data_IF_401466290996
#
_entry.id   IF_401466290996
#
_cell.length_a   1.000
_cell.length_b   1.000
_cell.length_c   1.000
_cell.angle_alpha   90.00
_cell.angle_beta   90.00
_cell.angle_gamma   90.00
#
_symmetry.space_group_name_H-M   'P 1'
#
loop_
_entity.id
_entity.type
_entity.pdbx_description
1 polymer ?
#
# COMPACT_ATOMS: atom_id res chain seq x y z
N UNK A 1 80.18 -10.69 1.91
CA UNK A 1 78.92 -11.31 1.80
C UNK A 1 77.94 -10.47 2.20
N UNK A 2 76.76 -10.26 0.80
CA UNK A 2 75.75 -8.85 1.16
C UNK A 2 74.56 -10.13 0.97
N UNK A 3 73.24 -10.04 2.43
CA UNK A 3 72.48 -9.86 2.59
C UNK A 3 71.57 -9.26 1.56
N UNK A 4 70.66 -9.68 0.86
CA UNK A 4 69.50 -9.34 0.35
C UNK A 4 68.14 -9.94 1.23
N UNK A 5 67.84 -8.54 1.82
CA UNK A 5 66.34 -8.69 2.14
C UNK A 5 65.41 -8.81 1.12
N UNK A 6 64.38 -10.02 1.04
CA UNK A 6 63.20 -9.67 0.16
C UNK A 6 62.38 -9.06 0.76
N UNK A 7 61.42 -8.21 -0.29
CA UNK A 7 60.29 -7.13 0.87
C UNK A 7 58.94 -8.51 0.68
N UNK A 8 58.62 -8.34 2.10
CA UNK A 8 57.36 -9.32 2.01
C UNK A 8 56.15 -8.45 0.58
N UNK A 9 55.65 -8.99 0.06
CA UNK A 9 54.59 -8.32 -0.66
C UNK A 9 52.95 -8.78 0.67
N UNK A 10 52.23 -7.65 0.50
CA UNK A 10 51.00 -7.47 1.10
C UNK A 10 50.25 -7.75 -0.06
N UNK A 11 49.44 -8.81 0.25
CA UNK A 11 48.32 -9.35 -0.68
C UNK A 11 47.13 -8.27 -0.24
N UNK A 12 46.84 -7.26 -1.12
CA UNK A 12 45.72 -6.67 -0.86
C UNK A 12 44.49 -7.82 -1.62
N UNK A 13 43.69 -8.51 -1.02
CA UNK A 13 42.46 -9.10 -0.79
C UNK A 13 41.64 -7.90 -1.02
N UNK A 14 41.61 -7.48 -2.59
CA UNK A 14 40.30 -6.43 -2.90
C UNK A 14 38.97 -7.68 -3.09
N UNK A 15 38.47 -6.64 -1.94
CA UNK A 15 36.67 -7.98 -1.58
C UNK A 15 35.84 -6.89 -2.68
N UNK A 16 36.04 -7.38 -4.00
CA UNK A 16 35.27 -6.69 -5.08
C UNK A 16 33.64 -6.88 -4.51
N UNK A 17 33.36 -5.99 -3.86
CA UNK A 17 31.65 -5.74 -3.36
C UNK A 17 30.75 -5.52 -4.61
N UNK A 18 30.36 -6.81 -5.45
CA UNK A 18 29.50 -6.36 -6.54
C UNK A 18 28.05 -5.94 -5.89
N UNK A 19 28.34 -4.56 -5.33
CA UNK A 19 26.60 -3.84 -5.74
C UNK A 19 25.83 -4.23 -6.99
N UNK A 20 25.12 -5.49 -6.96
CA UNK A 20 24.26 -5.70 -8.00
C UNK A 20 22.76 -4.37 -7.59
N UNK A 21 23.43 -3.26 -8.02
CA UNK A 21 22.13 -2.38 -7.99
C UNK A 21 21.43 -2.70 -9.39
N UNK A 22 20.30 -3.68 -8.69
CA UNK A 22 19.35 -3.73 -10.18
C UNK A 22 18.33 -2.41 -10.16
N UNK A 23 19.03 -1.60 -10.65
CA UNK A 23 18.23 -0.53 -11.61
C UNK A 23 17.68 -1.44 -12.53
N UNK A 24 16.10 -1.39 -12.54
CA UNK A 24 15.47 -1.53 -13.54
C UNK A 24 15.86 -0.52 -14.47
N UNK A 25 16.66 -0.72 -15.47
CA UNK A 25 17.11 0.38 -16.62
C UNK A 25 16.10 1.20 -17.35
N UNK A 26 15.11 2.15 -16.85
CA UNK A 26 14.04 2.70 -17.58
C UNK A 26 15.18 3.17 -19.11
N UNK A 27 15.03 2.61 -19.95
CA UNK A 27 15.70 2.79 -21.43
C UNK A 27 15.98 4.45 -21.57
N UNK A 28 16.85 4.67 -21.53
CA UNK A 28 16.77 6.43 -22.13
C UNK A 28 16.50 6.35 -23.37
N UNK A 29 15.54 5.73 -24.26
CA UNK A 29 14.36 6.65 -24.77
C UNK A 29 13.60 7.70 -24.43
N UNK A 30 13.69 8.61 -24.96
CA UNK A 30 12.17 9.66 -24.47
C UNK A 30 10.77 8.84 -25.26
N UNK A 31 10.31 7.37 -24.35
CA UNK A 31 9.18 7.37 -24.33
C UNK A 31 8.53 8.36 -23.18
N UNK A 32 7.48 9.10 -23.52
CA UNK A 32 6.97 9.61 -22.61
C UNK A 32 5.71 8.69 -22.65
N UNK A 33 6.10 7.61 -21.36
CA UNK A 33 5.07 6.64 -20.91
C UNK A 33 4.27 7.52 -20.30
N UNK A 34 2.87 7.20 -20.97
CA UNK A 34 1.91 7.80 -20.35
C UNK A 34 1.44 7.67 -18.77
N UNK A 35 0.75 8.06 -17.95
CA UNK A 35 0.87 6.81 -16.38
C UNK A 35 -0.42 6.09 -16.92
N UNK A 36 -0.29 5.07 -16.12
CA UNK A 36 -2.08 3.95 -16.53
C UNK A 36 -2.68 4.87 -16.03
N UNK A 37 -3.83 4.74 -16.66
CA UNK A 37 -5.31 5.25 -16.63
C UNK A 37 -6.70 4.05 -16.70
N UNK A 38 -6.74 3.45 -15.31
CA UNK A 38 -8.18 2.53 -15.65
C UNK A 38 -9.29 3.27 -16.10
N UNK A 39 -9.85 2.28 -16.92
CA UNK A 39 -11.49 2.97 -17.46
C UNK A 39 -12.05 3.33 -16.57
N UNK A 40 -12.33 2.70 -15.08
CA UNK A 40 -13.55 3.04 -14.09
C UNK A 40 -12.11 2.44 -12.86
N UNK A 41 -12.56 4.37 -11.98
CA UNK A 41 -11.81 3.79 -10.36
C UNK A 41 -12.33 2.51 -9.79
N UNK A 42 -11.48 1.92 -9.30
CA UNK A 42 -11.69 0.66 -7.88
C UNK A 42 -12.38 1.78 -6.70
N UNK A 43 -13.09 1.06 -6.04
CA UNK A 43 -13.54 1.37 -4.85
C UNK A 43 -13.01 0.89 -3.35
N UNK A 44 -12.94 1.72 -2.40
CA UNK A 44 -12.22 1.94 -1.38
C UNK A 44 -13.28 1.66 -0.17
N UNK A 45 -13.54 0.38 0.31
CA UNK A 45 -14.99 0.19 1.32
C UNK A 45 -14.01 0.19 3.04
N UNK A 46 -15.01 0.76 3.85
CA UNK A 46 -14.51 0.79 5.32
C UNK A 46 -16.02 0.52 6.26
N UNK A 47 -15.93 -0.57 6.61
CA UNK A 47 -17.59 -0.57 7.39
C UNK A 47 -18.67 -0.64 6.35
N UNK A 48 -18.73 -1.44 5.87
CA UNK A 48 -19.85 -1.91 4.97
C UNK A 48 -21.09 -1.62 5.05
N UNK A 49 -21.49 -1.76 6.04
CA UNK A 49 -22.85 -1.59 6.93
C UNK A 49 -23.24 0.05 6.48
N UNK A 50 -21.98 0.63 7.31
CA UNK A 50 -22.33 2.04 7.13
C UNK A 50 -22.25 2.87 5.79
N UNK A 51 -21.16 2.28 4.89
CA UNK A 51 -21.38 2.76 3.67
C UNK A 51 -22.40 2.44 2.58
N UNK A 52 -23.45 1.35 2.91
CA UNK A 52 -24.17 1.24 2.32
C UNK A 52 -25.27 1.59 2.92
N UNK A 53 -25.52 2.41 3.91
CA UNK A 53 -26.54 3.65 4.63
C UNK A 53 -26.23 4.93 3.96
N UNK A 54 -24.97 5.13 3.97
CA UNK A 54 -25.08 6.64 4.10
C UNK A 54 -24.11 7.20 2.72
N UNK A 55 -23.89 5.89 1.83
CA UNK A 55 -22.78 5.94 0.55
C UNK A 55 -23.42 7.26 -0.52
N UNK A 56 -24.26 7.10 -0.88
CA UNK A 56 -25.36 7.72 -1.73
C UNK A 56 -25.24 9.50 -1.16
N UNK A 57 -25.01 9.74 0.40
CA UNK A 57 -24.79 11.19 0.44
C UNK A 57 -23.54 11.57 0.27
N UNK A 58 -22.44 10.83 -0.02
CA UNK A 58 -20.95 11.33 -0.15
C UNK A 58 -20.25 12.07 -1.19
N UNK A 59 -21.10 12.55 -2.11
CA UNK A 59 -21.00 13.36 -3.12
C UNK A 59 -20.88 15.18 -2.51
N UNK A 60 -22.08 15.41 -1.84
CA UNK A 60 -22.09 16.50 -1.22
C UNK A 60 -21.64 17.10 -0.40
N UNK A 61 -20.94 15.87 0.53
CA UNK A 61 -20.01 16.45 2.06
C UNK A 61 -18.72 16.22 1.22
N UNK A 62 -18.61 15.21 0.33
CA UNK A 62 -16.78 15.66 -0.28
C UNK A 62 -16.82 16.46 -0.76
N UNK A 63 -17.82 17.51 -1.60
CA UNK A 63 -17.54 18.51 -2.41
C UNK A 63 -17.43 20.15 -1.42
N UNK A 64 -18.14 19.56 -0.52
CA UNK A 64 -17.63 21.00 0.55
C UNK A 64 -16.76 20.48 1.35
N UNK A 65 -16.26 18.82 2.05
CA UNK A 65 -14.33 18.99 2.36
C UNK A 65 -13.39 19.45 1.05
N UNK A 66 -13.55 19.38 0.12
CA UNK A 66 -13.07 19.27 -0.87
C UNK A 66 -12.83 21.17 -0.91
N UNK A 67 -13.55 22.10 -1.44
CA UNK A 67 -13.90 23.42 -1.24
C UNK A 67 -13.26 24.00 0.68
N UNK A 68 -13.19 22.98 1.03
CA UNK A 68 -12.55 23.54 2.54
C UNK A 68 -13.84 24.35 3.19
N UNK A 69 -14.87 23.52 2.95
CA UNK A 69 -15.97 24.49 3.70
C UNK A 69 -15.95 24.15 5.80
N UNK A 70 -16.11 25.17 6.44
CA UNK A 70 -16.63 25.31 7.84
C UNK A 70 -17.10 24.90 8.47
N UNK A 71 -18.30 24.86 7.97
CA UNK A 71 -19.30 23.92 8.17
C UNK A 71 -20.51 23.70 6.91
N UNK A 72 -20.96 22.32 6.96
CA UNK A 72 -21.56 21.22 5.99
C UNK A 72 -22.87 20.71 6.83
N UNK A 73 -23.50 21.17 6.46
CA UNK A 73 -25.57 20.94 6.55
C UNK A 73 -25.09 19.74 5.91
N UNK A 74 -25.81 18.66 6.87
CA UNK A 74 -25.91 17.80 7.14
C UNK A 74 -27.24 16.88 7.67
N UNK A 75 -28.37 18.10 7.73
CA UNK A 75 -29.67 17.47 8.14
C UNK A 75 -30.43 16.98 7.14
N UNK A 76 -30.35 16.93 5.64
CA UNK A 76 -30.91 16.17 4.64
C UNK A 76 -30.84 14.28 4.86
N UNK A 77 -29.53 14.37 5.43
CA UNK A 77 -29.05 12.79 5.84
C UNK A 77 -29.83 12.33 6.79
N UNK A 78 -30.51 12.71 7.27
CA UNK A 78 -30.77 12.11 8.84
C UNK A 78 -29.87 11.10 9.25
N UNK A 79 -28.71 11.94 9.49
CA UNK A 79 -27.38 10.98 10.66
C UNK A 79 -27.86 10.77 11.97
N UNK A 80 -28.14 9.66 12.48
CA UNK A 80 -28.30 9.80 14.10
C UNK A 80 -27.03 10.20 14.77
N UNK A 81 -26.91 10.85 16.03
CA UNK A 81 -25.68 11.05 16.65
C UNK A 81 -24.85 10.02 17.03
N UNK A 82 -25.59 8.99 17.20
CA UNK A 82 -25.23 7.66 17.28
C UNK A 82 -23.55 7.34 16.26
N UNK A 83 -24.16 7.46 14.77
CA UNK A 83 -23.93 7.04 13.60
C UNK A 83 -22.96 8.38 13.57
N UNK A 84 -22.83 9.40 14.19
CA UNK A 84 -21.90 10.51 13.22
C UNK A 84 -20.43 10.18 13.16
N UNK A 85 -19.97 9.40 14.16
CA UNK A 85 -18.23 9.08 14.04
C UNK A 85 -17.82 8.57 13.18
N UNK A 86 -18.76 7.33 13.17
CA UNK A 86 -18.41 6.56 12.44
C UNK A 86 -19.09 6.85 10.73
N UNK A 87 -19.52 7.34 10.72
CA UNK A 87 -20.13 8.07 9.10
C UNK A 87 -19.06 9.22 8.76
N UNK A 88 -18.92 9.68 9.47
CA UNK A 88 -17.25 10.35 8.90
C UNK A 88 -16.41 9.88 8.72
N UNK A 89 -15.76 8.87 10.05
CA UNK A 89 -14.97 8.07 9.86
C UNK A 89 -14.93 7.27 8.24
N UNK A 90 -16.09 6.95 8.14
CA UNK A 90 -16.52 6.04 6.58
C UNK A 90 -15.93 7.00 5.81
N UNK A 91 -16.59 8.17 5.49
CA UNK A 91 -16.03 9.85 4.62
C UNK A 91 -14.47 10.01 4.02
N UNK A 92 -13.89 9.78 5.52
CA UNK A 92 -12.37 10.08 5.38
C UNK A 92 -11.79 8.93 5.10
N UNK A 93 -11.95 7.60 5.46
CA UNK A 93 -11.25 6.39 5.28
C UNK A 93 -10.79 5.68 3.80
N UNK A 94 -12.84 6.50 3.13
CA UNK A 94 -12.94 6.02 1.67
C UNK A 94 -12.44 7.16 0.85
N UNK A 95 -11.72 7.60 0.91
CA UNK A 95 -11.66 8.85 0.68
C UNK A 95 -10.39 9.58 0.76
N UNK A 96 -9.07 8.36 0.76
CA UNK A 96 -7.61 8.95 1.28
C UNK A 96 -7.27 10.23 0.19
N UNK A 97 -7.48 10.69 -0.68
CA UNK A 97 -6.98 11.93 -1.10
C UNK A 97 -7.70 13.15 0.36
N UNK A 98 -8.23 12.95 0.74
CA UNK A 98 -8.25 13.74 2.06
C UNK A 98 -7.98 14.43 3.39
N UNK A 99 -6.50 13.54 2.63
CA UNK A 99 -5.41 13.36 3.81
C UNK A 99 -5.36 14.75 4.84
N UNK A 100 -6.20 15.81 4.27
CA UNK A 100 -5.56 17.19 5.10
C UNK A 100 -7.00 17.49 6.08
N UNK A 101 -7.93 16.43 6.13
CA UNK A 101 -9.57 16.73 6.75
C UNK A 101 -8.62 15.07 8.12
N UNK A 102 -8.92 16.22 9.23
CA UNK A 102 -8.80 15.46 10.04
C UNK A 102 -10.25 14.23 10.80
N UNK A 103 -9.93 12.92 11.26
CA UNK A 103 -10.95 12.48 11.50
C UNK A 103 -11.75 12.92 12.59
N UNK A 104 -11.35 13.85 13.80
CA UNK A 104 -11.80 14.66 14.51
C UNK A 104 -12.35 15.44 14.22
N UNK A 105 -13.85 16.04 14.38
CA UNK A 105 -14.83 16.85 14.21
C UNK A 105 -15.86 17.36 14.79
N UNK A 106 -16.72 18.96 15.03
CA UNK A 106 -17.92 19.26 15.81
C UNK A 106 -18.61 18.99 15.23
N UNK A 107 -19.94 18.67 16.20
CA UNK A 107 -21.20 18.63 14.90
C UNK A 107 -22.37 19.35 15.84
N UNK A 108 -23.26 19.86 15.53
CA UNK A 108 -24.60 20.21 15.66
C UNK A 108 -25.77 19.45 15.53
N UNK A 109 -26.96 19.19 16.20
CA UNK A 109 -27.96 18.47 16.89
C UNK A 109 -28.75 19.19 17.38
N UNK A 110 -30.26 18.57 16.28
CA UNK A 110 -31.67 19.18 17.74
C UNK A 110 -32.01 17.94 18.64
N UNK A 111 -31.96 18.47 19.71
CA UNK A 111 -32.05 17.56 21.19
C UNK A 111 -33.17 16.48 20.56
N UNK A 112 -34.65 17.12 20.13
CA UNK A 112 -36.01 16.62 20.11
C UNK A 112 -35.44 15.53 18.96
N UNK A 113 -34.86 15.32 18.17
CA UNK A 113 -34.88 14.39 17.13
C UNK A 113 -33.35 13.41 17.35
N UNK A 114 -32.81 13.89 17.77
CA UNK A 114 -31.64 13.06 17.70
C UNK A 114 -30.52 12.85 16.59
N UNK A 115 -30.66 14.03 16.00
CA UNK A 115 -30.08 14.00 14.34
C UNK A 115 -28.93 15.10 14.26
N UNK A 116 -28.00 14.74 13.65
CA UNK A 116 -27.16 15.60 13.42
C UNK A 116 -27.38 16.31 11.88
N UNK A 117 -27.25 18.12 12.37
CA UNK A 117 -27.69 19.18 11.72
C UNK A 117 -26.54 19.51 10.28
N UNK A 118 -25.43 19.59 11.22
CA UNK A 118 -24.31 20.35 10.28
C UNK A 118 -23.03 19.71 11.43
N UNK A 119 -22.23 19.27 10.37
CA UNK A 119 -20.40 18.81 10.56
C UNK A 119 -19.57 19.97 10.31
N UNK A 120 -18.76 20.25 11.25
CA UNK A 120 -17.61 21.44 11.42
C UNK A 120 -16.14 20.55 11.56
N UNK A 121 -15.89 20.06 10.15
CA UNK A 121 -14.57 19.34 10.16
C UNK A 121 -13.25 20.20 10.41
N UNK A 122 -12.27 19.83 10.66
CA UNK A 122 -11.18 20.01 11.28
C UNK A 122 -9.97 20.11 10.27
N UNK A 123 -9.58 21.22 9.52
CA UNK A 123 -8.60 20.94 8.23
C UNK A 123 -6.70 21.25 9.04
N UNK A 124 -6.16 20.12 8.99
CA UNK A 124 -5.08 19.84 9.27
C UNK A 124 -3.57 20.80 8.81
N UNK A 125 -4.24 21.46 7.52
CA UNK A 125 -3.33 22.48 6.70
C UNK A 125 -4.69 23.54 5.80
N UNK A 126 -4.14 24.43 5.69
CA UNK A 126 -4.57 25.67 4.89
C UNK A 126 -4.93 24.70 3.38
N UNK A 127 -6.15 25.51 2.57
CA UNK A 127 -6.20 25.59 1.16
C UNK A 127 -4.73 25.51 0.56
N UNK A 128 -4.55 26.77 0.51
CA UNK A 128 -2.84 27.16 -0.13
C UNK A 128 -2.01 26.03 0.26
N UNK A 129 -1.69 25.53 1.02
CA UNK A 129 -0.96 24.37 1.42
C UNK A 129 -1.03 23.43 1.25
N UNK A 130 -2.42 23.10 1.08
CA UNK A 130 -2.68 21.83 -0.05
C UNK A 130 -2.68 21.92 -1.22
N UNK A 131 -2.87 22.98 -1.95
CA UNK A 131 -2.45 23.02 -3.29
C UNK A 131 -1.46 22.73 -3.56
N UNK A 132 -0.06 23.11 -2.48
CA UNK A 132 1.32 22.53 -2.93
C UNK A 132 1.88 21.46 -2.33
N UNK A 133 1.09 20.87 -1.18
CA UNK A 133 1.60 19.29 -1.29
C UNK A 133 0.53 18.35 -2.50
N UNK A 134 -0.71 18.75 -2.81
CA UNK A 134 -1.57 18.45 -3.78
C UNK A 134 -0.14 17.91 -5.15
N UNK A 135 0.83 18.62 -5.47
CA UNK A 135 1.39 18.85 -7.18
C UNK A 135 2.67 17.57 -6.47
N UNK A 136 3.03 17.70 -5.32
CA UNK A 136 4.26 16.48 -4.89
C UNK A 136 3.54 15.36 -4.75
N UNK A 137 2.53 15.03 -4.36
CA UNK A 137 1.04 14.08 -4.60
C UNK A 137 0.75 13.26 -5.70
N UNK A 138 0.75 13.61 -6.42
CA UNK A 138 0.28 13.62 -7.71
C UNK A 138 1.36 13.28 -8.83
N UNK A 139 2.22 13.81 -8.69
CA UNK A 139 4.01 13.86 -8.89
C UNK A 139 4.33 12.23 -8.92
N UNK A 140 4.03 11.88 -7.08
CA UNK A 140 4.39 10.73 -7.18
C UNK A 140 3.37 9.53 -7.27
N UNK A 141 2.28 9.82 -7.47
CA UNK A 141 0.94 8.76 -7.71
C UNK A 141 1.77 9.00 -9.37
N UNK A 142 1.79 9.77 -10.45
CA UNK A 142 2.21 9.62 -11.47
C UNK A 142 3.34 8.65 -11.67
N UNK A 143 4.49 8.45 -10.63
CA UNK A 143 5.54 8.21 -10.61
C UNK A 143 5.09 6.46 -10.90
N UNK A 144 4.22 6.04 -9.54
CA UNK A 144 3.82 5.14 -9.41
C UNK A 144 3.02 3.99 -10.39
N UNK A 145 1.88 5.15 -10.47
CA UNK A 145 1.38 4.69 -12.13
C UNK A 145 2.05 4.18 -13.22
N UNK A 146 3.15 4.98 -13.63
CA UNK A 146 4.14 4.87 -14.72
C UNK A 146 4.79 3.41 -14.62
N UNK A 147 5.00 2.77 -13.86
CA UNK A 147 5.17 1.26 -13.82
C UNK A 147 4.47 0.44 -13.45
N UNK A 148 3.19 0.68 -13.84
CA UNK A 148 2.09 -0.19 -14.39
C UNK A 148 1.25 -0.28 -15.78
N UNK A 149 1.13 -1.37 -16.19
CA UNK A 149 1.19 -1.67 -17.67
C UNK A 149 -0.16 -2.30 -18.19
N UNK A 150 -0.54 -1.58 -19.28
CA UNK A 150 -2.13 -1.93 -19.20
C UNK A 150 -2.70 -3.73 -19.27
N UNK A 151 -1.61 -4.47 -19.79
CA UNK A 151 -1.54 -5.68 -19.75
C UNK A 151 -1.24 -6.45 -18.54
N UNK A 152 -0.89 -6.21 -17.85
CA UNK A 152 -0.97 -6.33 -16.11
C UNK A 152 -2.48 -6.89 -15.73
N UNK A 153 -2.52 -8.31 -15.45
CA UNK A 153 -3.44 -8.72 -14.63
C UNK A 153 -3.52 -7.62 -13.43
N UNK A 154 -4.88 -7.77 -12.96
CA UNK A 154 -5.24 -7.35 -11.02
C UNK A 154 -4.52 -7.66 -10.60
N UNK A 155 -3.77 -9.21 -9.80
CA UNK A 155 -2.72 -9.12 -9.03
C UNK A 155 -1.30 -8.83 -9.44
N UNK A 156 -0.80 -8.73 -10.64
CA UNK A 156 0.03 -7.95 -10.88
C UNK A 156 0.51 -6.63 -11.12
N UNK A 157 -0.79 -5.58 -10.96
CA UNK A 157 -0.94 -4.33 -10.61
C UNK A 157 -0.84 -4.30 -9.52
N UNK A 158 -1.44 -5.25 -8.26
CA UNK A 158 -1.55 -5.14 -7.00
C UNK A 158 -0.37 -5.15 -6.30
N UNK A 159 0.84 -6.03 -6.75
CA UNK A 159 1.93 -6.40 -6.39
C UNK A 159 3.14 -5.37 -7.22
N UNK A 160 3.10 -4.87 -8.52
CA UNK A 160 3.90 -3.70 -8.57
C UNK A 160 3.30 -2.53 -7.54
N UNK A 161 2.41 -2.05 -6.78
CA UNK A 161 2.14 -1.34 -5.96
C UNK A 161 2.44 -1.66 -4.66
N UNK A 162 2.15 -2.86 -4.56
CA UNK A 162 2.62 -2.98 -3.17
C UNK A 162 3.95 -3.16 -2.98
N UNK A 163 5.32 -3.73 -3.77
CA UNK A 163 6.27 -3.56 -3.68
C UNK A 163 6.42 -1.99 -3.86
N UNK A 164 6.14 -1.06 -4.93
CA UNK A 164 6.69 0.38 -4.49
C UNK A 164 6.46 0.58 -3.45
N UNK A 165 5.37 0.54 -2.32
CA UNK A 165 5.44 1.17 -1.05
C UNK A 165 6.00 0.57 -0.43
N UNK A 166 6.62 -0.71 -0.28
CA UNK A 166 7.23 -1.10 0.88
C UNK A 166 8.76 -0.72 0.78
N UNK A 167 9.31 -0.82 -0.81
CA UNK A 167 10.60 -0.15 -0.73
C UNK A 167 10.82 1.26 -0.80
N UNK A 168 9.59 2.13 -0.91
CA UNK A 168 9.71 3.72 -0.53
C UNK A 168 9.24 4.23 1.01
N UNK A 169 8.50 3.92 1.50
CA UNK A 169 7.99 4.04 2.73
C UNK A 169 8.68 3.27 3.51
N UNK A 170 9.05 4.16 4.87
CA UNK A 170 9.97 3.74 6.09
C UNK A 170 8.74 4.03 6.92
N UNK A 171 8.92 2.43 7.94
CA UNK A 171 7.68 2.59 9.40
C UNK A 171 8.40 3.48 10.40
N UNK A 172 7.23 4.36 10.82
CA UNK A 172 8.00 5.56 11.39
C UNK A 172 7.50 4.80 12.49
N UNK A 173 8.47 4.93 13.82
CA UNK A 173 8.70 3.97 15.15
C UNK A 173 8.56 5.30 16.11
N UNK A 174 8.65 6.34 15.75
CA UNK A 174 8.75 7.57 16.49
C UNK A 174 7.96 9.00 16.35
N UNK A 175 6.96 8.72 15.29
CA UNK A 175 5.95 9.49 14.88
C UNK A 175 4.71 8.66 14.64
N UNK A 176 3.76 8.63 15.12
CA UNK A 176 2.44 7.94 15.14
C UNK A 176 1.45 8.73 14.22
N UNK A 177 1.49 10.17 14.14
CA UNK A 177 0.67 11.37 13.68
C UNK A 177 0.63 10.81 12.04
N UNK A 178 2.04 10.11 11.26
CA UNK A 178 2.55 10.03 9.91
C UNK A 178 1.25 8.64 9.43
N UNK A 179 -0.14 9.24 9.66
CA UNK A 179 -0.93 7.82 9.26
C UNK A 179 -2.17 8.25 8.22
N UNK A 180 -1.52 9.17 7.20
CA UNK A 180 -2.00 9.73 5.89
C UNK A 180 -1.20 9.37 4.29
N UNK A 181 -1.98 9.31 3.36
CA UNK A 181 -1.13 9.07 1.88
C UNK A 181 -0.11 9.94 1.90
N UNK A 182 -0.10 11.02 1.86
CA UNK A 182 0.80 12.36 1.91
C UNK A 182 1.67 11.82 2.39
N UNK A 183 2.14 11.35 3.58
CA UNK A 183 2.75 11.12 4.77
C UNK A 183 3.86 8.95 3.71
N UNK A 184 2.54 8.48 3.42
CA UNK A 184 3.17 7.62 2.96
C UNK A 184 3.81 7.56 1.52
N UNK A 185 3.27 8.66 1.02
CA UNK A 185 3.82 8.70 -0.53
C UNK A 185 4.98 9.86 -0.92
N UNK A 186 4.54 11.12 -0.28
CA UNK A 186 5.49 11.92 -0.33
C UNK A 186 6.86 11.84 0.56
N UNK A 187 6.05 12.15 1.98
CA UNK A 187 7.13 12.02 3.15
C UNK A 187 8.03 10.76 3.20
N UNK A 188 7.24 9.68 2.85
CA UNK A 188 8.19 8.50 2.94
C UNK A 188 8.45 7.43 3.93
N UNK A 189 7.88 8.54 5.43
CA UNK A 189 7.17 7.62 6.36
C UNK A 189 6.35 7.02 7.16
N UNK A 190 5.65 6.32 7.40
CA UNK A 190 4.29 6.17 7.93
C UNK A 190 3.76 5.37 8.96
N UNK A 191 2.96 5.19 9.15
CA UNK A 191 1.93 4.19 10.12
C UNK A 191 1.36 3.31 9.80
N UNK A 192 1.23 2.02 9.87
CA UNK A 192 -0.07 1.03 9.78
C UNK A 192 -1.17 1.68 8.51
N UNK A 193 -1.41 2.67 8.80
CA UNK A 193 -2.71 3.51 8.54
C UNK A 193 -2.14 4.22 7.42
N UNK A 194 -1.16 4.29 7.45
CA UNK A 194 -1.14 5.32 5.80
C UNK A 194 -0.39 4.46 4.82
N UNK A 195 0.02 3.28 5.44
CA UNK A 195 0.22 2.34 4.10
C UNK A 195 -0.99 2.12 3.81
N UNK A 196 -2.00 1.23 4.50
CA UNK A 196 -3.70 0.71 4.30
C UNK A 196 -3.68 1.94 3.33
N UNK A 197 -3.70 2.98 3.86
CA UNK A 197 -4.64 4.40 2.77
C UNK A 197 -3.95 4.47 1.21
N UNK A 198 -2.42 4.67 1.22
CA UNK A 198 -2.32 5.05 0.21
C UNK A 198 -1.61 3.66 -0.57
N UNK A 199 -2.05 2.17 -0.62
CA UNK A 199 -2.46 1.19 -1.09
C UNK A 199 -3.75 0.94 -1.71
N UNK A 200 -4.77 0.80 -0.90
CA UNK A 200 -6.10 1.88 -1.71
C UNK A 200 -6.68 2.45 -2.23
N UNK A 201 -5.82 3.43 -2.35
CA UNK A 201 -5.87 4.58 -2.98
C UNK A 201 -5.59 4.67 -4.64
N UNK A 202 -3.76 4.00 -4.43
CA UNK A 202 -3.18 3.41 -5.63
C UNK A 202 -3.91 2.38 -6.87
N UNK A 203 -4.63 1.58 -5.40
CA UNK A 203 -5.17 -0.11 -6.17
C UNK A 203 -6.38 1.01 -6.90
N UNK A 204 -7.24 1.60 -5.90
CA UNK A 204 -7.94 2.72 -6.78
C UNK A 204 -8.24 3.07 -7.88
N UNK A 205 -6.74 3.80 -8.17
CA UNK A 205 -6.87 4.60 -9.31
C UNK A 205 -6.53 3.20 -10.44
N UNK A 206 -5.76 2.09 -10.51
CA UNK A 206 -5.88 0.89 -11.55
C UNK A 206 -7.23 0.32 -11.87
N UNK A 207 -8.27 0.31 -10.69
CA UNK A 207 -9.51 -0.14 -11.29
C UNK A 207 -9.79 -1.34 -10.24
N UNK A 208 -8.66 -1.49 -8.94
CA UNK A 208 -9.25 -2.52 -8.10
C UNK A 208 -9.99 -2.19 -6.58
N UNK A 209 -10.73 -2.95 -6.50
CA UNK A 209 -11.71 -2.59 -5.39
C UNK A 209 -10.72 -3.19 -3.86
N UNK A 210 -10.99 -1.76 -3.12
CA UNK A 210 -10.01 -2.67 -1.62
C UNK A 210 -10.84 -2.51 -0.23
N UNK A 211 -10.91 -2.87 0.75
CA UNK A 211 -11.27 -2.76 1.96
C UNK A 211 -10.29 -2.55 2.89
N UNK A 212 -10.10 -1.63 3.56
CA UNK A 212 -9.64 -1.10 4.65
C UNK A 212 -9.93 -1.81 6.22
N UNK A 213 -9.21 -2.65 6.73
CA UNK A 213 -9.64 -4.05 7.58
C UNK A 213 -8.56 -3.45 9.25
N UNK A 214 -9.73 -3.51 10.28
CA UNK A 214 -8.78 -3.00 11.35
C UNK A 214 -9.14 -3.56 12.29
N UNK A 215 -8.12 -3.93 12.77
CA UNK A 215 -8.04 -4.61 14.23
C UNK A 215 -7.72 -3.56 15.36
N UNK A 216 -8.47 -3.59 16.43
CA UNK A 216 -8.07 -2.57 17.51
C UNK A 216 -7.49 -3.37 18.59
N UNK A 217 -7.41 -4.15 18.55
CA UNK A 217 -6.60 -5.77 19.70
C UNK A 217 -5.19 -5.78 19.41
N UNK A 218 -5.05 -5.47 17.85
CA UNK A 218 -3.32 -5.64 17.41
C UNK A 218 -3.36 -3.92 17.47
N UNK A 219 -4.04 -2.92 16.90
CA UNK A 219 -3.52 -1.77 16.77
C UNK A 219 -3.30 -1.72 15.41
N UNK A 220 -3.66 -2.35 14.97
CA UNK A 220 -3.23 -2.20 13.29
C UNK A 220 -4.03 -2.20 12.03
N UNK A 221 -3.80 -1.65 11.12
CA UNK A 221 -4.48 -1.58 9.86
C UNK A 221 -3.70 -1.99 8.57
N UNK A 222 -4.37 -2.83 7.59
CA UNK A 222 -4.42 -3.37 6.66
C UNK A 222 -5.45 -3.52 5.30
N UNK A 223 -4.91 -4.42 3.84
CA UNK A 223 -6.13 -4.12 3.21
C UNK A 223 -6.59 -5.85 2.82
N UNK A 224 -7.79 -5.73 2.75
CA UNK A 224 -8.43 -6.72 1.80
C UNK A 224 -8.33 -6.28 0.07
N UNK A 225 -8.07 -7.11 -0.88
CA UNK A 225 -8.37 -6.43 -2.42
C UNK A 225 -9.16 -7.41 -3.11
N UNK A 226 -9.78 -7.11 -3.92
CA UNK A 226 -10.29 -7.81 -5.27
C UNK A 226 -9.82 -8.20 -6.26
N UNK A 227 -9.48 -9.08 -6.01
CA UNK A 227 -8.77 -9.82 -7.34
C UNK A 227 -9.65 -11.07 -8.54
N UNK A 228 -9.95 -10.63 -9.46
CA UNK A 228 -10.73 -11.67 -9.98
C UNK A 228 -12.23 -11.53 -9.24
N UNK A 229 -12.50 -12.51 -8.98
CA UNK A 229 -13.67 -12.65 -8.46
C UNK A 229 -13.75 -13.15 -6.82
N UNK A 230 -12.38 -12.60 -6.13
CA UNK A 230 -12.17 -13.46 -5.23
C UNK A 230 -11.21 -11.84 -3.77
N UNK A 231 -11.66 -12.09 -3.02
CA UNK A 231 -11.02 -11.11 -2.02
C UNK A 231 -9.56 -12.02 -1.51
N UNK A 232 -8.69 -11.33 -1.10
CA UNK A 232 -7.32 -11.54 -0.56
C UNK A 232 -6.55 -10.38 0.26
N UNK A 233 -5.93 -11.08 1.68
CA UNK A 233 -5.49 -10.06 2.72
C UNK A 233 -4.24 -9.52 1.90
N UNK A 234 -3.95 -8.07 2.02
CA UNK A 234 -2.57 -8.12 1.30
C UNK A 234 -2.19 -6.97 3.32
N UNK A 235 -1.28 -7.17 3.92
CA UNK A 235 -0.35 -6.74 4.66
C UNK A 235 0.77 -5.53 3.92
N UNK A 236 1.41 -4.44 3.66
CA UNK A 236 2.11 -3.89 3.00
C UNK A 236 3.14 -3.71 4.35
N UNK A 237 2.29 -2.91 5.31
CA UNK A 237 3.48 -2.29 6.57
C UNK A 237 4.26 -3.77 6.88
N UNK A 238 3.39 -4.89 7.09
CA UNK A 238 4.61 -6.00 7.67
C UNK A 238 5.26 -6.77 6.69
N UNK A 239 5.05 -6.48 5.70
CA UNK A 239 5.79 -7.30 4.15
C UNK A 239 6.92 -5.82 3.55
N UNK A 240 7.00 -5.11 5.25
CA UNK A 240 8.19 -4.00 4.93
C UNK A 240 8.87 -4.22 6.11
N UNK A 241 10.29 -4.70 5.86
CA UNK A 241 11.15 -4.77 7.06
C UNK A 241 11.73 -3.90 7.71
N UNK A 242 11.49 -4.23 8.88
CA UNK A 242 12.03 -3.06 9.74
C UNK A 242 13.54 -3.10 9.50
N UNK A 243 14.35 -1.86 9.57
CA UNK A 243 15.67 -1.51 9.16
C UNK A 243 15.63 -1.88 8.18
N UNK A 244 15.12 -0.78 6.93
CA UNK A 244 15.01 -0.75 5.80
C UNK A 244 16.33 -0.79 5.48
N UNK A 245 16.05 -1.40 3.94
CA UNK A 245 16.99 -2.07 3.35
C UNK A 245 16.74 -1.56 1.50
N UNK A 246 17.73 -1.42 0.63
CA UNK A 246 17.07 -0.58 -0.42
C UNK A 246 16.69 -1.98 -1.32
N UNK A 247 15.67 -1.73 -1.87
CA UNK A 247 14.91 -2.91 -2.65
C UNK A 247 14.64 -4.30 -2.04
N UNK A 248 14.50 -4.13 -0.54
CA UNK A 248 13.95 -4.97 0.11
C UNK A 248 12.44 -4.63 -0.17
N UNK A 249 11.45 -5.84 -0.33
CA UNK A 249 9.89 -5.98 -0.19
C UNK A 249 9.63 -6.95 0.07
N UNK A 250 9.29 -8.06 1.14
CA UNK A 250 8.56 -9.05 1.91
C UNK A 250 7.28 -9.20 1.07
N UNK A 251 6.98 -10.55 0.87
CA UNK A 251 5.80 -10.52 0.31
C UNK A 251 4.52 -12.09 1.27
N UNK A 252 5.16 -12.07 2.78
CA UNK A 252 4.29 -13.00 3.52
C UNK A 252 3.06 -12.80 3.46
N UNK A 253 2.56 -11.17 3.72
CA UNK A 253 1.62 -11.07 3.71
C UNK A 253 0.70 -10.75 2.24
N UNK A 254 1.13 -11.19 1.42
CA UNK A 254 0.69 -10.55 0.67
C UNK A 254 -0.54 -12.04 -0.44
N UNK A 255 -1.40 -11.26 -0.93
CA UNK A 255 -2.82 -11.88 -1.35
C UNK A 255 -3.28 -13.57 -0.69
N UNK A 256 -3.16 -13.44 0.73
CA UNK A 256 -3.50 -14.60 1.59
C UNK A 256 -5.48 -14.24 2.15
N UNK A 257 -5.51 -15.56 1.83
CA UNK A 257 -6.88 -16.41 2.61
C UNK A 257 -6.98 -15.62 3.76
N UNK A 258 -8.41 -15.19 4.44
CA UNK A 258 -8.30 -15.28 6.14
C UNK A 258 -7.75 -16.11 7.13
N UNK A 259 -7.91 -17.60 6.19
CA UNK A 259 -7.31 -18.82 7.07
C UNK A 259 -6.15 -18.31 7.11
N UNK A 260 -5.25 -18.40 6.01
CA UNK A 260 -3.51 -18.46 5.71
C UNK A 260 -3.34 -17.41 7.24
N UNK A 261 -3.71 -15.49 6.51
CA UNK A 261 -3.10 -14.93 7.97
C UNK A 261 -2.96 -14.98 9.22
N UNK A 262 -4.88 -15.88 9.51
CA UNK A 262 -4.74 -15.85 10.70
C UNK A 262 -3.96 -16.93 11.39
N UNK A 263 -2.97 -17.78 10.53
CA UNK A 263 -2.12 -19.37 10.67
C UNK A 263 -0.98 -18.91 10.70
N UNK A 264 -0.24 -17.80 10.54
CA UNK A 264 1.13 -17.39 10.13
C UNK A 264 1.77 -17.51 11.88
N UNK A 265 2.78 -17.62 11.59
CA UNK A 265 3.80 -17.21 13.58
C UNK A 265 3.27 -15.75 13.42
N UNK A 266 3.36 -14.62 12.93
CA UNK A 266 2.80 -13.77 13.44
C UNK A 266 1.45 -13.35 12.18
N UNK A 267 0.52 -13.60 13.66
CA UNK A 267 -1.13 -13.91 12.93
C UNK A 267 -1.59 -12.31 12.71
N UNK A 268 -2.77 -12.38 11.94
CA UNK A 268 -3.87 -11.34 12.29
C UNK A 268 -4.96 -12.01 12.72
N UNK A 269 -5.30 -11.07 13.78
CA UNK A 269 -6.50 -11.88 14.29
C UNK A 269 -7.58 -10.67 15.03
N UNK A 270 -8.97 -10.57 15.51
CA UNK A 270 -9.21 -9.86 16.10
C UNK A 270 -10.14 -8.77 15.13
N UNK A 271 -10.50 -8.59 14.07
CA UNK A 271 -11.27 -7.89 13.09
C UNK A 271 -12.19 -8.24 12.29
N UNK A 272 -12.98 -6.96 11.96
CA UNK A 272 -14.43 -7.12 11.57
C UNK A 272 -14.37 -7.38 9.62
N UNK A 273 -14.92 -8.52 9.36
CA UNK A 273 -15.14 -8.99 7.95
C UNK A 273 -16.41 -8.30 7.51
N UNK A 274 -15.98 -7.35 6.66
CA UNK A 274 -17.19 -7.17 5.66
C UNK A 274 -16.74 -8.18 4.25
N UNK A 275 -15.96 -8.48 3.67
CA UNK A 275 -15.53 -9.55 2.64
C UNK A 275 -14.95 -10.39 3.13
N UNK A 276 -15.35 -11.89 2.99
CA UNK A 276 -14.60 -13.00 3.17
C UNK A 276 -13.24 -12.86 2.17
N UNK A 277 -12.51 -13.10 2.63
CA UNK A 277 -11.18 -14.03 1.98
C UNK A 277 -11.05 -15.03 2.09
N UNK A 278 -12.18 -15.76 0.94
CA UNK A 278 -12.59 -17.76 1.20
C UNK A 278 -11.62 -18.25 0.38
N UNK A 279 -11.05 -17.56 -0.89
CA UNK A 279 -10.43 -18.52 -2.04
C UNK A 279 -8.41 -18.39 -1.24
N UNK A 280 -8.19 -19.94 -1.58
CA UNK A 280 -7.15 -20.38 -1.18
C UNK A 280 -6.02 -20.03 -2.07
N UNK A 281 -6.14 -19.50 -3.29
CA UNK A 281 -5.60 -19.93 -4.89
C UNK A 281 -4.04 -19.42 -4.50
N UNK A 282 -3.67 -18.20 -3.32
CA UNK A 282 -2.06 -18.06 -3.89
C UNK A 282 -1.82 -18.33 -2.14
N UNK A 283 -2.77 -18.76 -1.26
CA UNK A 283 -1.74 -19.24 0.15
C UNK A 283 -0.26 -19.55 0.03
N UNK A 284 -0.36 -20.96 -0.68
CA UNK A 284 0.84 -21.11 -1.22
C UNK A 284 1.88 -21.38 -2.40
N UNK A 285 1.45 -20.21 -2.67
CA UNK A 285 2.28 -19.23 -3.70
C UNK A 285 3.36 -19.08 -3.30
N UNK A 286 4.68 -19.04 -4.67
CA UNK A 286 6.31 -19.08 -4.40
C UNK A 286 6.46 -17.56 -4.04
N UNK A 287 5.62 -16.63 -4.31
CA UNK A 287 6.13 -15.16 -4.11
C UNK A 287 6.03 -14.99 -3.02
N UNK A 288 5.53 -15.73 -2.08
CA UNK A 288 6.01 -15.32 -0.14
C UNK A 288 7.57 -15.70 0.13
N UNK A 289 8.33 -16.47 -0.74
CA UNK A 289 9.45 -17.01 -0.55
C UNK A 289 10.47 -15.60 -1.15
N UNK A 290 10.01 -14.57 -1.60
CA UNK A 290 10.69 -13.70 -2.38
C UNK A 290 10.57 -12.36 -0.89
N UNK A 291 11.91 -11.89 -1.15
CA UNK A 291 12.28 -10.91 0.22
C UNK A 291 12.84 -9.57 -0.84
N UNK A 292 12.69 -9.39 -1.91
CA UNK A 292 13.29 -8.31 -2.66
C UNK A 292 11.74 -7.84 -3.41
N UNK A 293 12.07 -7.05 -3.92
CA UNK A 293 11.43 -6.16 -5.11
C UNK A 293 11.11 -7.24 -5.87
N UNK A 294 9.62 -7.52 -6.73
CA UNK A 294 9.69 -8.14 -7.83
C UNK A 294 9.86 -7.17 -9.66
N UNK A 295 10.79 -7.15 -10.59
CA UNK A 295 11.01 -6.24 -11.70
C UNK A 295 10.24 -6.76 -12.67
N UNK A 296 9.48 -6.59 -13.48
CA UNK A 296 9.08 -6.99 -14.85
C UNK A 296 9.81 -6.76 -15.82
N UNK A 297 10.38 -7.87 -16.60
CA UNK A 297 10.97 -7.69 -18.32
C UNK A 297 9.95 -9.00 -18.88
N UNK A 298 9.74 -8.31 -20.22
CA UNK A 298 9.18 -8.60 -20.98
C UNK A 298 7.97 -9.85 -20.66
N UNK A 299 7.01 -9.39 -20.06
CA UNK A 299 5.75 -9.98 -19.07
C UNK A 299 5.85 -10.94 -17.99
N UNK A 300 7.16 -11.25 -17.67
CA UNK A 300 7.63 -12.05 -16.89
C UNK A 300 8.16 -11.43 -15.12
N UNK A 301 7.70 -11.81 -14.55
CA UNK A 301 8.70 -10.96 -13.36
C UNK A 301 9.80 -11.99 -12.70
N UNK A 302 10.57 -11.16 -12.04
CA UNK A 302 12.33 -11.72 -11.49
C UNK A 302 11.97 -11.35 -10.33
N UNK A 303 12.34 -11.86 -9.40
CA UNK A 303 12.89 -11.58 -8.09
C UNK A 303 13.74 -12.44 -7.58
N UNK A 304 14.91 -11.86 -5.98
CA UNK A 304 15.71 -12.89 -6.13
C UNK A 304 14.92 -13.35 -4.31
N UNK A 305 15.37 -14.70 -4.10
CA UNK A 305 15.36 -15.60 -3.04
C UNK A 305 16.25 -15.84 -2.48
N UNK A 306 16.14 -15.32 -1.01
CA UNK A 306 17.65 -16.12 -0.20
C UNK A 306 17.61 -17.12 0.54
N UNK A 307 18.05 -17.66 -0.03
CA UNK A 307 17.59 -19.46 0.37
C UNK A 307 19.09 -20.19 1.59
N UNK A 308 20.20 -18.79 1.99
CA UNK A 308 20.94 -18.85 2.95
C UNK A 308 21.37 -17.91 3.28
N UNK A 309 20.48 -17.65 4.58
CA UNK A 309 21.07 -16.54 5.65
C UNK A 309 23.01 -16.77 5.82
N UNK A 310 23.65 -17.73 6.03
CA UNK A 310 24.39 -18.03 6.56
C UNK A 310 25.97 -17.93 5.39
N UNK A 311 25.01 -18.03 3.97
CA UNK A 311 26.38 -17.80 3.12
C UNK A 311 26.38 -16.50 2.10
N UNK A 312 25.13 -15.89 1.71
CA UNK A 312 24.62 -14.71 1.47
C UNK A 312 24.14 -15.22 -0.66
N UNK A 313 23.87 -16.47 -0.74
CA UNK A 313 23.37 -17.20 -1.34
C UNK A 313 22.41 -16.93 -2.06
N UNK A 314 21.77 -16.10 -2.71
CA UNK A 314 20.78 -16.04 -3.55
C UNK A 314 20.46 -16.26 -5.00
N UNK A 315 18.76 -16.86 -5.52
CA UNK A 315 18.70 -17.31 -6.36
C UNK A 315 17.99 -16.10 -7.33
N UNK A 316 18.00 -15.98 -8.77
CA UNK A 316 17.02 -15.45 -9.30
C UNK A 316 16.55 -16.37 -9.72
N UNK A 317 14.83 -15.98 -9.18
CA UNK A 317 13.74 -16.59 -9.50
C UNK A 317 12.72 -15.67 -10.51
N UNK A 318 12.04 -16.62 -11.74
CA UNK A 318 11.22 -16.24 -12.67
C UNK A 318 9.87 -16.49 -12.16
N UNK A 319 8.91 -15.65 -11.73
CA UNK A 319 7.30 -16.02 -11.29
C UNK A 319 6.48 -15.44 -12.61
N UNK A 320 6.04 -16.56 -12.18
CA UNK A 320 4.65 -15.97 -13.56
C UNK A 320 3.37 -16.34 -12.88
N UNK A 321 2.54 -14.96 -12.62
CA UNK A 321 1.36 -14.65 -12.07
C UNK A 321 0.18 -15.64 -12.84
N UNK A 322 0.19 -15.98 -14.34
CA UNK A 322 -0.79 -16.21 -14.85
C UNK A 322 -0.81 -17.74 -15.25
N UNK A 323 0.34 -18.09 -14.59
CA UNK A 323 0.20 -19.66 -14.48
C UNK A 323 0.05 -20.30 -13.30
N UNK A 324 -0.37 -20.95 -12.29
CA UNK A 324 -0.56 -21.49 -11.01
C UNK A 324 -0.35 -22.79 -11.09
N UNK A 325 -0.42 -23.43 -12.77
CA UNK A 325 -0.48 -25.41 -12.90
C UNK A 325 1.00 -25.25 -13.18
N UNK A 326 2.31 -24.77 -13.51
CA UNK A 326 3.71 -24.56 -14.00
C UNK A 326 4.42 -24.64 -12.68
N UNK A 327 4.99 -25.19 -12.68
CA UNK A 327 6.53 -24.95 -11.55
C UNK A 327 7.62 -24.22 -11.65
N UNK A 328 8.32 -22.95 -11.27
CA UNK A 328 8.85 -21.65 -11.43
C UNK A 328 10.20 -22.20 -11.72
N UNK A 329 10.62 -21.97 -13.08
CA UNK A 329 12.05 -22.31 -13.51
C UNK A 329 12.88 -21.71 -12.94
N UNK A 330 14.14 -22.35 -12.20
CA UNK A 330 15.29 -21.77 -11.32
C UNK A 330 15.91 -21.71 -12.56
N UNK A 331 16.29 -20.32 -12.65
CA UNK A 331 17.71 -19.69 -13.16
C UNK A 331 18.79 -19.20 -12.15
N UNK A 332 19.80 -20.32 -12.27
CA UNK A 332 21.19 -20.42 -11.44
C UNK A 332 21.79 -18.99 -12.40
N UNK A 333 22.08 -18.15 -11.73
CA UNK A 333 23.57 -17.23 -12.92
C UNK A 333 24.38 -17.69 -11.79
N UNK A 334 25.72 -18.40 -12.45
CA UNK A 334 26.99 -19.02 -11.73
C UNK A 334 28.18 -17.76 -11.42
#
# INVERSE_FOLDING_TARGET
>A
MKNIKKPAGKLFAMILTVSVAVSCAVSTGIFTVSAYTAPKEGKIFYNKTMYDKYGKAEGMVLDSLKNFDEEIDISSLNVPRSDAAEFFKVLTLTHPELYYVNQGFSYSYYPSEDKVTSIYPEYTISKSEYATQKKSLDKEVERILSLVDENMTDSEKALVIHDELAIMSEYSTSDYNKADIYNSLVEKTSVCQGYALAYSYMLSLVGIDSELVVSSSMNHMWNKVHIGNAWYNVDVTWDDPINDRPGHAQHTYFLLSDNAIQNLPSKHYDYTISYGANSTKYDNYEIHNFDTRLCEVNGEFYGFVNNNSSANKGALLKLSLIHISEPTRRVVIS
#
